data_IF_329720962922
#
_entry.id   IF_329720962922
#
_cell.length_a   1.000
_cell.length_b   1.000
_cell.length_c   1.000
_cell.angle_alpha   90.00
_cell.angle_beta   90.00
_cell.angle_gamma   90.00
#
_symmetry.space_group_name_H-M   'P 1'
#
loop_
_entity.id
_entity.type
_entity.pdbx_description
1 polymer ?
#
# COMPACT_ATOMS: atom_id res chain seq x y z
N UNK A 1 14.86 8.08 -3.97
CA UNK A 1 16.11 8.38 -3.04
C UNK A 1 15.73 7.35 -1.65
N UNK A 2 16.88 6.71 -1.54
CA UNK A 2 17.25 5.46 -0.23
C UNK A 2 18.13 4.05 -1.40
N UNK A 3 17.19 3.00 -0.44
CA UNK A 3 17.74 2.02 -1.19
C UNK A 3 17.12 0.77 -2.83
N UNK A 4 17.46 1.17 -3.67
CA UNK A 4 17.05 0.59 -4.90
C UNK A 4 16.78 -1.15 -4.74
N UNK A 5 17.42 -1.79 -3.85
CA UNK A 5 17.42 -2.63 -3.57
C UNK A 5 15.57 -3.68 -3.24
N UNK A 6 15.28 -2.95 -2.45
CA UNK A 6 13.69 -3.45 -2.41
C UNK A 6 12.75 -3.33 -3.50
N UNK A 7 13.45 -2.64 -4.70
CA UNK A 7 12.51 -3.02 -5.91
C UNK A 7 12.18 -4.37 -6.36
N UNK A 8 13.43 -5.32 -5.79
CA UNK A 8 13.87 -6.13 -5.96
C UNK A 8 12.89 -7.61 -5.55
N UNK A 9 11.85 -6.94 -4.07
CA UNK A 9 10.94 -7.79 -3.51
C UNK A 9 9.64 -7.77 -4.54
N UNK A 10 8.57 -8.60 -3.88
CA UNK A 10 7.37 -8.08 -4.75
C UNK A 10 6.80 -7.20 -3.33
N UNK A 11 6.26 -6.16 -4.71
CA UNK A 11 5.46 -4.97 -3.73
C UNK A 11 4.12 -5.56 -3.48
N UNK A 12 3.35 -5.17 -1.95
CA UNK A 12 2.06 -5.12 -1.99
C UNK A 12 1.69 -3.46 -1.49
N UNK A 13 0.63 -2.68 -2.21
CA UNK A 13 0.25 -1.44 -2.11
C UNK A 13 -0.64 -1.59 -0.76
N UNK A 14 -0.15 -0.76 0.07
CA UNK A 14 -1.21 -0.52 1.22
C UNK A 14 -2.00 0.90 1.49
N UNK A 15 -3.07 0.68 1.09
CA UNK A 15 -3.91 1.56 0.92
C UNK A 15 -4.74 2.19 1.99
N UNK A 16 -5.73 3.75 2.33
CA UNK A 16 -6.64 3.77 2.59
C UNK A 16 -7.02 5.08 2.88
N UNK A 17 -7.71 5.44 3.68
CA UNK A 17 -8.50 6.91 4.67
C UNK A 17 -7.27 7.35 5.02
N UNK A 18 -7.18 8.78 5.07
CA UNK A 18 -6.03 9.68 5.97
C UNK A 18 -6.74 9.84 7.17
N UNK A 19 -8.09 9.50 8.05
CA UNK A 19 -8.27 9.59 9.09
C UNK A 19 -9.01 8.16 9.35
N UNK A 20 -8.07 7.21 9.62
CA UNK A 20 -8.39 5.77 10.17
C UNK A 20 -8.70 6.08 11.52
N UNK A 21 -9.77 4.70 11.96
CA UNK A 21 -10.64 4.74 13.48
C UNK A 21 -9.08 4.36 13.86
N UNK A 22 -9.20 3.85 15.10
CA UNK A 22 -8.27 3.19 16.36
C UNK A 22 -7.92 1.88 15.65
N UNK A 23 -8.83 0.96 15.51
CA UNK A 23 -8.82 -0.22 14.63
C UNK A 23 -7.84 -0.40 13.23
N UNK A 24 -8.55 0.41 12.29
CA UNK A 24 -7.94 0.95 11.11
C UNK A 24 -6.52 1.20 11.72
N UNK A 25 -5.88 1.98 12.47
CA UNK A 25 -4.40 2.02 12.65
C UNK A 25 -3.65 0.52 12.87
N UNK A 26 -4.29 0.35 13.76
CA UNK A 26 -3.80 -1.45 14.47
C UNK A 26 -3.14 -2.24 13.16
N UNK A 27 -4.95 -2.51 12.30
CA UNK A 27 -5.11 -3.20 11.37
C UNK A 27 -3.98 -3.16 10.16
N UNK A 28 -3.69 -2.00 10.00
CA UNK A 28 -2.85 -1.40 9.18
C UNK A 28 -1.46 -1.84 9.69
N UNK A 29 -0.76 -1.25 10.78
CA UNK A 29 0.58 -1.31 11.39
C UNK A 29 0.46 -3.33 11.41
N UNK A 30 -0.52 -4.27 11.59
CA UNK A 30 -0.60 -5.27 11.68
C UNK A 30 0.09 -5.92 10.47
N UNK A 31 -0.84 -5.89 9.21
CA UNK A 31 -0.90 -6.49 8.08
C UNK A 31 0.12 -6.25 7.05
N UNK A 32 0.79 -4.89 7.47
CA UNK A 32 1.75 -4.25 6.70
C UNK A 32 3.54 -5.12 7.39
N UNK A 33 3.27 -5.10 9.02
CA UNK A 33 3.93 -5.93 9.51
C UNK A 33 3.91 -7.19 8.91
N UNK A 34 3.41 -8.08 9.08
CA UNK A 34 2.96 -9.95 8.33
C UNK A 34 3.64 -9.43 7.27
N UNK A 35 3.41 -9.11 6.36
CA UNK A 35 3.61 -9.10 4.64
C UNK A 35 5.28 -8.68 4.66
N UNK A 36 5.87 -7.47 5.68
CA UNK A 36 7.06 -7.11 5.50
C UNK A 36 7.93 -8.18 6.24
N UNK A 37 7.44 -8.75 7.05
CA UNK A 37 8.06 -10.21 8.05
C UNK A 37 8.17 -11.30 7.10
N UNK A 38 7.03 -11.89 5.89
CA UNK A 38 7.09 -12.34 4.92
C UNK A 38 8.22 -12.06 3.37
N UNK A 39 8.87 -10.63 3.57
CA UNK A 39 9.61 -10.56 2.96
C UNK A 39 9.25 -9.19 1.47
N UNK A 40 7.86 -9.57 1.56
CA UNK A 40 7.18 -8.37 0.58
C UNK A 40 8.06 -6.85 0.88
N UNK A 41 7.81 -5.98 0.11
CA UNK A 41 7.81 -4.56 -0.08
C UNK A 41 7.02 -3.97 0.15
N UNK A 42 6.36 -3.34 1.11
CA UNK A 42 5.28 -2.15 1.53
C UNK A 42 5.51 -0.93 0.67
N UNK A 43 4.59 -1.04 -0.42
CA UNK A 43 4.21 0.24 -1.36
C UNK A 43 3.21 1.29 -0.58
N UNK A 44 3.49 2.50 -0.23
CA UNK A 44 2.82 3.23 0.15
C UNK A 44 2.38 4.60 -0.57
N UNK A 45 2.16 5.64 -0.30
CA UNK A 45 2.18 7.40 -0.50
C UNK A 45 2.76 8.28 -0.05
N UNK A 46 2.60 7.62 1.40
CA UNK A 46 3.03 8.65 2.30
C UNK A 46 2.23 9.62 3.23
N UNK A 47 0.78 9.56 2.38
CA UNK A 47 -0.02 9.97 3.06
C UNK A 47 -0.64 9.69 4.36
N UNK A 48 -1.06 11.00 4.91
CA UNK A 48 -1.39 10.92 6.73
C UNK A 48 -2.36 9.45 6.87
N UNK A 49 -2.23 9.07 8.00
CA UNK A 49 -3.45 7.99 8.11
C UNK A 49 -2.86 6.52 7.67
N UNK A 50 -3.40 5.87 6.99
CA UNK A 50 -3.58 4.60 6.37
C UNK A 50 -2.07 4.14 5.91
N UNK A 51 -1.95 5.23 4.74
CA UNK A 51 -0.25 5.23 4.53
C UNK A 51 1.21 5.36 5.20
N UNK A 52 0.44 6.16 6.53
CA UNK A 52 1.39 6.21 7.43
C UNK A 52 1.37 4.85 8.20
N UNK A 53 0.25 4.31 8.62
CA UNK A 53 0.51 3.14 8.84
C UNK A 53 1.21 2.17 8.52
N UNK A 54 0.46 1.50 6.94
CA UNK A 54 1.43 0.88 6.28
C UNK A 54 2.96 1.04 6.36
N UNK A 55 3.73 2.30 6.50
CA UNK A 55 4.91 2.43 6.85
C UNK A 55 5.57 1.94 8.11
N UNK A 56 5.16 2.63 8.74
CA UNK A 56 5.30 2.41 10.18
C UNK A 56 5.06 0.56 10.61
N UNK A 57 4.35 -0.08 10.41
CA UNK A 57 4.01 -1.46 10.09
C UNK A 57 5.41 -2.34 9.69
N UNK A 58 5.49 -2.10 8.86
CA UNK A 58 7.03 -2.64 7.75
C UNK A 58 8.40 -2.15 8.33
N UNK A 59 8.48 -0.92 8.83
CA UNK A 59 9.68 -0.44 9.61
C UNK A 59 10.09 -0.68 11.20
N UNK A 60 8.92 -1.13 11.57
CA UNK A 60 8.94 -1.67 12.81
C UNK A 60 9.31 -2.89 13.38
N UNK A 61 9.04 -4.02 11.79
CA UNK A 61 9.77 -5.34 11.91
C UNK A 61 10.84 -5.27 10.91
N UNK A 62 11.88 -4.04 11.07
CA UNK A 62 12.95 -3.84 9.95
C UNK A 62 12.50 -4.49 8.39
N UNK A 63 11.06 -4.17 8.11
CA UNK A 63 11.08 -4.88 6.52
C UNK A 63 11.33 -4.09 5.96
N UNK A 64 10.61 -4.11 4.33
CA UNK A 64 11.48 -3.53 3.52
C UNK A 64 10.04 -2.18 3.23
N UNK A 65 10.45 -0.74 2.61
CA UNK A 65 9.44 -0.11 2.20
C UNK A 65 9.38 1.12 1.58
N UNK A 66 8.33 1.23 0.51
CA UNK A 66 8.72 2.15 -0.75
C UNK A 66 7.75 3.46 -0.63
N UNK A 67 7.87 4.50 -0.73
CA UNK A 67 6.98 5.64 -0.72
C UNK A 67 7.07 6.34 -1.54
N UNK A 68 5.55 6.40 -2.77
CA UNK A 68 5.36 7.02 -3.84
C UNK A 68 5.26 8.72 -3.40
N UNK A 69 6.29 9.77 -3.88
CA UNK A 69 5.54 11.10 -3.25
C UNK A 69 4.52 11.65 -4.65
N UNK A 70 4.02 12.73 -4.51
CA UNK A 70 3.49 13.46 -5.04
C UNK A 70 4.20 14.90 -5.39
N UNK A 71 5.31 14.86 -5.18
CA UNK A 71 6.14 16.05 -4.74
C UNK A 71 7.95 15.69 -5.41
N UNK A 72 8.80 16.69 -4.83
CA UNK A 72 9.99 16.27 -5.33
C UNK A 72 10.48 15.88 -4.29
N UNK A 73 12.07 14.86 -4.47
CA UNK A 73 12.70 13.80 -3.54
C UNK A 73 13.36 14.97 -2.52
N UNK A 74 13.52 16.11 -2.31
CA UNK A 74 14.07 16.88 -1.39
C UNK A 74 13.39 17.00 -0.37
N UNK A 75 13.88 17.51 0.83
CA UNK A 75 13.36 17.53 2.20
C UNK A 75 12.15 18.62 2.50
N UNK A 76 12.61 19.52 1.67
CA UNK A 76 11.57 20.83 1.78
C UNK A 76 10.41 20.56 1.16
N UNK A 77 10.82 20.12 -0.22
CA UNK A 77 9.10 19.65 -1.24
C UNK A 77 8.45 18.73 -0.51
N UNK A 78 8.64 17.63 0.55
CA UNK A 78 8.02 16.38 1.22
C UNK A 78 6.59 17.21 2.12
N UNK A 79 5.43 16.45 1.43
CA UNK A 79 4.14 16.84 1.71
C UNK A 79 3.52 14.90 1.76
N UNK A 80 2.81 15.05 2.80
CA UNK A 80 2.42 16.22 4.15
C UNK A 80 3.73 16.25 4.92
N UNK A 81 3.99 17.55 5.34
CA UNK A 81 4.99 18.02 6.42
C UNK A 81 4.98 17.03 7.83
N UNK A 82 3.82 16.36 7.83
CA UNK A 82 3.70 15.77 9.72
C UNK A 82 4.22 14.33 9.18
N UNK A 83 4.82 14.04 7.82
CA UNK A 83 5.68 12.72 7.60
C UNK A 83 6.49 13.22 6.94
N UNK A 84 6.97 14.27 7.58
CA UNK A 84 9.26 14.60 7.06
C UNK A 84 9.65 13.45 8.04
N UNK A 85 9.54 13.31 9.02
CA UNK A 85 10.57 12.19 9.37
C UNK A 85 9.95 10.71 9.38
N UNK A 86 9.06 10.41 9.10
CA UNK A 86 8.57 8.89 8.33
C UNK A 86 9.37 9.00 7.41
N UNK A 87 9.48 9.73 6.54
CA UNK A 87 10.56 9.84 5.51
C UNK A 87 11.68 9.76 4.83
N UNK A 88 12.51 10.54 6.12
CA UNK A 88 13.88 10.21 6.61
C UNK A 88 13.87 9.05 7.38
N UNK A 89 13.27 8.72 8.61
CA UNK A 89 13.21 6.81 8.78
C UNK A 89 12.93 6.08 7.76
N UNK A 90 12.22 6.02 7.06
CA UNK A 90 12.21 5.19 5.61
C UNK A 90 13.44 4.82 4.94
N UNK A 91 14.52 6.29 4.57
CA UNK A 91 15.52 6.29 4.10
C UNK A 91 17.01 5.80 5.08
N UNK A 92 16.43 6.08 6.41
CA UNK A 92 17.53 5.63 7.09
C UNK A 92 17.74 4.38 7.33
N UNK A 93 16.48 3.39 7.70
CA UNK A 93 16.16 1.99 7.86
C UNK A 93 16.57 1.40 6.42
N UNK A 94 17.08 1.78 5.30
CA UNK A 94 17.19 1.49 3.91
C UNK A 94 15.70 0.78 3.15
N UNK A 95 14.76 1.88 3.35
CA UNK A 95 13.77 2.01 2.86
C UNK A 95 13.97 3.08 1.61
N UNK A 96 12.45 3.27 0.34
CA UNK A 96 12.88 4.24 -0.92
C UNK A 96 11.51 4.97 -1.05
N UNK A 97 12.52 6.10 -1.07
CA UNK A 97 11.36 7.71 -1.81
C UNK A 97 11.68 7.33 -3.34
N UNK A 98 10.36 7.09 -3.89
CA UNK A 98 10.06 7.51 -5.49
C UNK A 98 9.35 8.12 -5.71
N UNK A 99 9.48 8.95 -7.15
CA UNK A 99 8.81 10.36 -7.15
C UNK A 99 9.05 10.49 -9.01
N UNK A 100 7.96 11.05 -9.43
CA UNK A 100 8.25 11.86 -11.03
C UNK A 100 8.75 12.72 -10.81
N UNK A 101 8.04 13.92 -9.95
CA UNK A 101 8.43 15.08 -9.76
C UNK A 101 9.70 15.47 -9.92
N UNK A 102 9.99 16.72 -9.97
CA UNK A 102 11.61 17.16 -10.17
C UNK A 102 11.92 17.19 -8.59
N UNK A 103 13.04 17.51 -8.43
CA UNK A 103 13.52 18.22 -6.99
C UNK A 103 12.99 19.50 -7.05
N UNK A 104 12.27 19.75 -6.04
CA UNK A 104 11.99 21.25 -4.95
C UNK A 104 11.01 21.85 -6.18
N UNK A 105 10.12 20.66 -6.74
CA UNK A 105 8.79 20.46 -7.20
C UNK A 105 7.58 20.29 -6.04
N UNK A 106 6.90 21.45 -5.27
CA UNK A 106 5.84 21.11 -4.18
C UNK A 106 4.65 19.78 -4.66
N UNK A 107 4.11 19.80 -4.24
CA UNK A 107 2.81 18.99 -4.37
C UNK A 107 1.56 19.39 -4.64
N UNK A 108 1.20 19.27 -6.08
CA UNK A 108 0.37 19.95 -7.05
C UNK A 108 -0.73 19.33 -6.35
N UNK A 109 -2.19 20.39 -7.18
CA UNK A 109 -3.49 19.83 -6.59
C UNK A 109 -3.60 18.34 -7.18
N UNK A 110 -3.47 17.99 -8.23
CA UNK A 110 -3.49 16.94 -8.69
C UNK A 110 -2.34 15.93 -8.57
N UNK A 111 -1.26 15.80 -8.16
CA UNK A 111 -0.03 14.91 -7.86
C UNK A 111 -0.76 13.84 -6.84
N UNK A 112 -1.18 13.79 -6.03
CA UNK A 112 -1.68 13.14 -5.05
C UNK A 112 -2.82 11.68 -5.62
N UNK A 113 -3.70 12.32 -6.54
CA UNK A 113 -4.15 11.54 -7.42
C UNK A 113 -3.66 10.99 -8.58
N UNK A 114 -2.64 11.41 -9.33
CA UNK A 114 -1.79 10.74 -10.29
C UNK A 114 -1.20 9.79 -9.71
N UNK A 115 -0.41 9.95 -8.54
CA UNK A 115 0.57 9.08 -7.50
C UNK A 115 0.11 7.98 -7.65
N UNK A 116 -1.71 7.50 -7.29
CA UNK A 116 -1.77 6.34 -6.78
C UNK A 116 -1.68 5.51 -7.84
N UNK A 117 -1.69 5.75 -9.08
CA UNK A 117 -1.47 4.98 -10.03
C UNK A 117 -0.19 3.98 -9.96
N UNK A 118 0.72 4.50 -9.60
CA UNK A 118 1.92 4.31 -9.43
C UNK A 118 2.00 2.87 -8.27
N UNK A 119 1.62 3.28 -7.04
CA UNK A 119 1.23 2.45 -6.18
C UNK A 119 0.84 1.05 -6.75
N UNK A 120 -0.08 0.93 -7.15
CA UNK A 120 -0.86 0.36 -7.92
C UNK A 120 -0.40 -0.60 -9.37
N UNK A 121 0.90 0.12 -9.63
CA UNK A 121 1.70 0.09 -10.93
C UNK A 121 3.02 -0.88 -10.32
N UNK A 122 3.33 -0.27 -9.03
CA UNK A 122 4.18 -1.26 -8.47
C UNK A 122 4.25 -2.25 -7.55
N UNK A 123 3.15 -2.40 -7.41
CA UNK A 123 2.80 -3.41 -6.47
C UNK A 123 2.02 -5.00 -6.87
N UNK A 124 2.03 -6.08 -6.81
CA UNK A 124 1.89 -7.10 -6.75
C UNK A 124 0.22 -7.33 -6.38
N UNK A 125 -0.12 -6.72 -5.61
CA UNK A 125 -1.45 -6.84 -4.73
C UNK A 125 -1.54 -5.35 -4.33
N UNK A 126 -3.07 -5.36 -3.72
CA UNK A 126 -3.71 -4.18 -3.23
C UNK A 126 -4.13 -4.42 -1.68
N UNK A 127 -3.67 -3.78 -0.60
CA UNK A 127 -4.44 -3.90 0.30
C UNK A 127 -4.98 -2.73 1.08
N UNK A 128 -6.36 -2.89 0.55
CA UNK A 128 -7.20 -1.61 1.42
C UNK A 128 -7.47 -1.83 3.04
N UNK A 129 -7.10 -0.87 3.77
CA UNK A 129 -7.03 -0.91 5.07
C UNK A 129 -8.57 -0.49 5.74
N UNK A 130 -9.07 0.99 5.31
CA UNK A 130 -10.20 1.47 5.65
C UNK A 130 -10.43 2.37 4.41
N UNK A 131 -11.45 2.54 4.13
CA UNK A 131 -12.24 3.39 2.92
C UNK A 131 -13.52 3.51 3.10
N UNK A 132 -14.09 4.55 2.62
CA UNK A 132 -15.60 4.98 2.44
C UNK A 132 -15.69 4.58 0.95
N UNK A 133 -16.87 4.35 0.29
CA UNK A 133 -17.79 4.39 -0.66
C UNK A 133 -17.20 5.09 -1.72
N UNK A 134 -16.43 6.26 -1.46
CA UNK A 134 -15.97 6.88 -2.34
C UNK A 134 -14.86 7.68 -1.56
N UNK A 135 -14.41 8.32 -2.81
CA UNK A 135 -12.67 8.90 -1.74
C UNK A 135 -11.74 8.63 -2.85
N UNK A 136 -10.36 9.64 -2.59
CA UNK A 136 -9.34 9.42 -3.29
C UNK A 136 -8.71 7.90 -3.06
N UNK A 137 -9.09 6.83 -2.35
CA UNK A 137 -8.53 5.82 -2.28
C UNK A 137 -9.13 4.83 -3.45
N UNK A 138 -10.20 4.95 -3.80
CA UNK A 138 -10.63 4.70 -5.29
C UNK A 138 -10.12 4.40 -6.63
N UNK A 139 -9.41 5.78 -6.42
CA UNK A 139 -8.20 5.42 -7.51
C UNK A 139 -7.21 4.23 -7.95
N UNK A 140 -6.83 4.24 -5.94
CA UNK A 140 -5.70 3.26 -6.77
C UNK A 140 -6.49 2.01 -6.49
N UNK A 141 -7.24 1.33 -6.38
CA UNK A 141 -8.77 0.33 -5.71
C UNK A 141 -9.04 0.44 -7.28
N UNK A 142 -9.58 1.31 -8.35
CA UNK A 142 -9.72 0.74 -9.48
C UNK A 142 -8.15 0.65 -10.51
N UNK A 143 -7.47 1.10 -10.21
CA UNK A 143 -5.81 0.83 -11.07
C UNK A 143 -5.51 -0.26 -10.68
N UNK A 144 -5.60 -1.32 -9.70
CA UNK A 144 -5.82 -2.79 -9.05
C UNK A 144 -6.60 -3.39 -9.99
N UNK A 145 -8.05 -3.32 -9.60
CA UNK A 145 -8.35 -3.81 -10.50
C UNK A 145 -8.75 -3.99 -12.01
N UNK A 146 -8.29 -2.94 -12.71
CA UNK A 146 -8.17 -2.73 -14.37
C UNK A 146 -7.04 -3.78 -14.69
N UNK A 147 -5.73 -3.32 -13.53
CA UNK A 147 -4.52 -4.10 -14.04
C UNK A 147 -4.49 -5.99 -13.28
N UNK A 148 -5.78 -6.21 -13.06
CA UNK A 148 -6.30 -7.70 -12.93
C UNK A 148 -5.47 -8.36 -11.66
N UNK A 149 -5.22 -7.84 -10.58
CA UNK A 149 -4.16 -7.46 -9.54
C UNK A 149 -5.27 -7.91 -8.49
N UNK A 150 -4.36 -8.91 -7.42
CA UNK A 150 -5.22 -9.15 -6.42
C UNK A 150 -5.75 -8.13 -5.33
N UNK A 151 -7.19 -8.08 -5.01
CA UNK A 151 -7.55 -6.97 -4.22
C UNK A 151 -7.84 -7.19 -2.77
N UNK A 152 -7.57 -6.96 -1.40
CA UNK A 152 -7.59 -7.62 -0.76
C UNK A 152 -8.44 -6.07 0.43
N UNK A 153 -9.25 -6.53 1.01
CA UNK A 153 -9.71 -5.57 1.89
C UNK A 153 -10.15 -6.21 3.26
N UNK A 154 -9.38 -5.17 4.52
CA UNK A 154 -9.47 -5.75 5.64
C UNK A 154 -10.92 -6.22 5.86
N UNK A 155 -11.10 -7.03 6.93
CA UNK A 155 -12.60 -7.48 7.23
C UNK A 155 -12.36 -6.81 8.89
N UNK A 156 -13.71 -6.17 9.00
CA UNK A 156 -13.83 -5.32 10.30
C UNK A 156 -15.10 -6.57 11.09
N UNK A 157 -15.21 -6.76 12.05
CA UNK A 157 -16.41 -7.51 12.98
C UNK A 157 -16.99 -6.81 13.96
N UNK A 158 -16.62 -5.70 14.63
CA UNK A 158 -16.91 -5.12 15.81
C UNK A 158 -18.69 -4.60 15.20
N UNK A 159 -19.36 -4.24 15.65
CA UNK A 159 -20.83 -3.33 15.32
C UNK A 159 -20.16 -1.95 15.10
N UNK A 160 -19.55 -1.61 16.13
CA UNK A 160 -18.96 0.03 15.86
C UNK A 160 -18.00 0.11 14.02
N UNK A 161 -16.99 -0.54 14.37
CA UNK A 161 -16.21 -0.54 12.54
C UNK A 161 -17.22 -1.01 11.48
N UNK A 162 -18.29 -1.58 11.74
CA UNK A 162 -18.81 -2.10 10.28
C UNK A 162 -19.88 -0.76 9.97
N UNK A 163 -20.62 -0.41 11.12
CA UNK A 163 -21.69 1.08 10.75
C UNK A 163 -20.14 1.92 10.52
N UNK A 164 -18.97 2.45 10.49
CA UNK A 164 -18.40 3.21 10.06
C UNK A 164 -18.23 3.24 8.98
N UNK A 165 -18.77 4.92 8.45
CA UNK A 165 -18.11 5.13 7.02
C UNK A 165 -17.30 4.90 5.81
N UNK A 166 -16.10 4.64 7.00
CA UNK A 166 -14.80 4.59 6.59
C UNK A 166 -14.87 3.12 6.33
N UNK A 167 -15.49 2.48 6.56
CA UNK A 167 -15.31 0.82 6.19
C UNK A 167 -16.23 0.23 5.52
N UNK A 168 -17.59 1.02 5.13
CA UNK A 168 -18.16 0.78 4.38
C UNK A 168 -18.11 0.35 2.72
N UNK A 169 -16.88 1.29 2.36
CA UNK A 169 -15.63 0.48 1.32
C UNK A 169 -15.15 -0.72 0.90
N UNK A 170 -14.84 -0.56 2.45
CA UNK A 170 -14.69 -2.49 1.93
C UNK A 170 -15.41 -3.47 2.72
N UNK A 171 -16.28 -3.21 2.87
CA UNK A 171 -17.22 -4.09 3.14
C UNK A 171 -18.07 -4.31 1.49
N UNK A 172 -18.50 -3.27 0.38
CA UNK A 172 -19.05 -3.33 -0.75
C UNK A 172 -18.09 -4.13 -1.41
N UNK A 173 -16.97 -3.59 -1.39
CA UNK A 173 -15.73 -4.49 -2.10
C UNK A 173 -15.73 -6.24 -2.21
N UNK A 174 -15.89 -6.42 -1.08
CA UNK A 174 -16.04 -7.72 -0.65
C UNK A 174 -17.21 -8.42 -1.01
N UNK A 175 -18.62 -7.65 -0.86
CA UNK A 175 -20.11 -8.53 -0.90
C UNK A 175 -19.59 -8.31 -2.71
N UNK A 176 -19.21 -6.93 -3.42
CA UNK A 176 -19.36 -7.34 -5.04
C UNK A 176 -18.22 -8.35 -5.59
N UNK A 177 -17.69 -8.96 -4.41
CA UNK A 177 -16.53 -9.83 -5.19
C UNK A 177 -15.33 -9.20 -5.70
N UNK A 178 -15.12 -7.97 -5.48
CA UNK A 178 -13.94 -7.22 -5.90
C UNK A 178 -12.78 -6.65 -5.45
N UNK A 179 -12.94 -7.71 -4.38
CA UNK A 179 -11.49 -7.79 -3.26
C UNK A 179 -11.93 -9.11 -2.57
N UNK A 180 -10.26 -9.92 -1.51
CA UNK A 180 -10.86 -10.81 -1.16
C UNK A 180 -11.02 -10.20 0.70
N UNK A 181 -11.70 -10.94 0.82
CA UNK A 181 -11.89 -10.49 2.68
C UNK A 181 -10.52 -11.00 3.14
N UNK A 182 -9.93 -9.65 3.77
CA UNK A 182 -8.44 -10.04 4.75
C UNK A 182 -8.61 -10.01 6.05
N UNK A 183 -8.20 -11.39 6.76
CA UNK A 183 -8.35 -11.80 8.15
C UNK A 183 -6.95 -11.94 8.52
N UNK A 184 -6.74 -11.44 9.89
CA UNK A 184 -5.46 -12.16 10.83
C UNK A 184 -5.26 -13.42 10.38
N UNK A 185 -6.18 -13.95 10.35
CA UNK A 185 -5.68 -16.00 9.90
C UNK A 185 -5.63 -16.02 8.56
N UNK A 186 -6.14 -15.22 7.99
CA UNK A 186 -5.73 -15.21 6.20
C UNK A 186 -5.10 -15.01 5.56
N UNK A 187 -3.48 -14.38 6.04
CA UNK A 187 -2.03 -13.63 5.97
C UNK A 187 -1.64 -14.81 4.67
N UNK A 188 -1.89 -16.16 5.23
CA UNK A 188 -0.57 -17.30 4.52
C UNK A 188 -1.33 -17.38 3.27
N UNK A 189 -2.80 -17.06 3.35
CA UNK A 189 -3.66 -17.72 2.04
C UNK A 189 -3.49 -16.53 0.89
N UNK A 190 -3.21 -15.20 1.71
CA UNK A 190 -3.15 -14.02 0.72
C UNK A 190 -1.68 -13.66 0.13
N UNK A 191 -0.98 -14.25 0.48
CA UNK A 191 0.63 -14.59 0.17
C UNK A 191 0.25 -15.55 -1.08
N UNK A 192 -0.39 -16.64 -0.99
CA UNK A 192 -1.00 -17.77 -2.09
C UNK A 192 -1.27 -17.19 -3.33
N UNK A 193 -2.23 -16.27 -2.75
CA UNK A 193 -2.88 -15.39 -3.82
C UNK A 193 -2.24 -14.93 -4.42
N UNK A 194 -0.96 -13.74 -4.44
CA UNK A 194 -0.27 -13.16 -4.64
C UNK A 194 1.05 -13.85 -5.32
N UNK A 195 1.44 -14.51 -4.87
CA UNK A 195 2.21 -16.08 -5.50
C UNK A 195 1.83 -15.98 -6.84
N UNK A 196 0.96 -16.55 -7.21
CA UNK A 196 -0.01 -17.10 -7.99
C UNK A 196 -0.31 -16.06 -9.02
N UNK A 197 -0.64 -14.68 -8.85
CA UNK A 197 -0.87 -13.97 -9.22
C UNK A 197 0.21 -13.22 -10.08
N UNK A 198 1.37 -13.36 -9.51
CA UNK A 198 2.95 -13.23 -9.92
C UNK A 198 3.45 -13.95 -10.78
N UNK A 199 3.25 -14.89 -10.87
CA UNK A 199 3.46 -16.31 -11.66
C UNK A 199 2.98 -16.07 -13.26
N UNK A 200 1.66 -16.06 -12.90
CA UNK A 200 0.47 -15.35 -14.38
C UNK A 200 1.18 -14.12 -14.66
N UNK A 201 0.83 -13.01 -14.21
CA UNK A 201 1.81 -11.87 -14.66
C UNK A 201 3.29 -12.17 -15.41
N UNK A 202 4.04 -12.94 -14.60
CA UNK A 202 5.60 -13.23 -15.41
C UNK A 202 5.96 -14.58 -15.40
N UNK A 203 5.27 -15.46 -16.41
CA UNK A 203 5.07 -16.67 -16.98
C UNK A 203 6.71 -17.08 -17.13
N UNK A 204 7.51 -17.42 -16.10
CA UNK A 204 8.68 -17.83 -16.22
C UNK A 204 9.44 -18.43 -17.64
N UNK A 205 9.95 -17.76 -18.60
CA UNK A 205 10.43 -18.42 -19.62
C UNK A 205 11.35 -19.58 -19.24
N UNK A 206 10.40 -20.22 -18.71
CA UNK A 206 11.38 -21.67 -18.86
C UNK A 206 11.66 -22.55 -19.97
N UNK A 207 12.62 -21.30 -20.85
CA UNK A 207 13.19 -21.96 -21.32
C UNK A 207 14.61 -22.91 -21.23
N UNK A 208 13.96 -24.30 -21.42
CA UNK A 208 15.16 -25.79 -21.12
C UNK A 208 15.70 -25.43 -22.22
N UNK A 209 17.33 -24.74 -21.45
CA UNK A 209 18.49 -24.66 -22.23
C UNK A 209 19.10 -26.37 -22.24
N UNK A 210 18.65 -26.98 -23.17
CA UNK A 210 18.82 -27.98 -23.64
C UNK A 210 19.18 -28.10 -25.18
#
# INVERSE_FOLDING_TARGET
RGNLDVLKKLGIAVIGTREPTRNGILAGKHFSGEFAKRGYNIVSGLAIGCDTTGHQGALAVGGATTAFLANGLDWDSIYPKENLDLAKEIVVKRGLLLSEYPVGQSCGRYGLVARDRLQAGLSYATVVVQTGVKGGTMHAVNATIQSKKPLFAVEYKTDEDTSNEKVQGNIKLVKEQKAYALRSTGIDDACSIIEKAHKSINPVQQQSLF
#
